data_IF_913114068688
#
_entry.id   IF_913114068688
#
_cell.length_a   1.000
_cell.length_b   1.000
_cell.length_c   1.000
_cell.angle_alpha   90.00
_cell.angle_beta   90.00
_cell.angle_gamma   90.00
#
_symmetry.space_group_name_H-M   'P 1'
#
loop_
_entity.id
_entity.type
_entity.pdbx_description
1 polymer ?
#
# COMPACT_ATOMS: atom_id res chain seq x y z
N UNK A 1 -14.26 -11.98 -6.04
CA UNK A 1 -13.45 -10.74 -6.92
C UNK A 1 -12.76 -11.18 -7.86
N UNK A 2 -12.41 -10.65 -8.92
CA UNK A 2 -11.25 -10.53 -9.92
C UNK A 2 -10.34 -9.75 -9.69
N UNK A 3 -8.77 -10.68 -9.48
CA UNK A 3 -7.76 -9.80 -9.64
C UNK A 3 -7.47 -8.96 -11.23
N UNK A 4 -6.51 -8.43 -11.09
CA UNK A 4 -5.89 -8.06 -12.17
C UNK A 4 -4.58 -7.52 -11.98
N UNK A 5 -3.70 -8.12 -12.84
CA UNK A 5 -2.23 -7.52 -12.97
C UNK A 5 -2.05 -5.86 -13.23
N UNK A 6 -1.53 -4.77 -12.24
CA UNK A 6 -1.51 -3.88 -12.83
C UNK A 6 0.78 -3.38 -12.17
N UNK A 7 0.91 -2.09 -12.84
CA UNK A 7 2.14 -1.94 -12.46
C UNK A 7 2.00 -0.19 -12.43
N UNK A 8 2.71 -0.24 -11.04
CA UNK A 8 2.92 1.62 -10.37
C UNK A 8 4.55 1.47 -10.30
N UNK A 9 4.88 2.88 -10.42
CA UNK A 9 6.13 3.23 -9.82
C UNK A 9 5.79 3.56 -8.68
N UNK A 10 6.79 3.27 -7.28
CA UNK A 10 7.20 3.49 -6.28
C UNK A 10 8.63 4.02 -5.99
N UNK A 11 9.00 4.00 -4.75
CA UNK A 11 10.30 4.31 -4.44
C UNK A 11 10.46 2.91 -3.53
N UNK A 12 11.86 2.73 -3.92
CA UNK A 12 13.24 1.25 -3.76
C UNK A 12 12.37 1.67 -1.44
N UNK A 13 12.52 2.29 -0.85
CA UNK A 13 12.07 1.99 0.43
C UNK A 13 10.67 1.51 0.46
N UNK A 14 9.81 1.88 -0.25
CA UNK A 14 8.36 1.49 -0.28
C UNK A 14 8.74 0.42 -0.52
N UNK A 15 8.99 -0.27 -1.61
CA UNK A 15 9.34 -1.84 -1.19
C UNK A 15 9.57 -2.86 -0.54
N UNK A 16 10.99 -2.10 0.18
CA UNK A 16 11.23 -2.17 1.25
C UNK A 16 10.54 -2.38 2.52
N UNK A 17 9.61 -1.29 2.61
CA UNK A 17 8.49 -1.79 3.79
C UNK A 17 7.88 -3.01 3.19
N UNK A 18 7.01 -3.01 1.85
CA UNK A 18 6.41 -3.82 1.37
C UNK A 18 6.55 -5.51 1.86
N UNK A 19 7.93 -5.76 1.72
CA UNK A 19 8.99 -6.81 2.34
C UNK A 19 8.99 -6.79 3.58
N UNK A 20 9.28 -6.25 4.29
CA UNK A 20 9.38 -5.97 5.79
C UNK A 20 7.63 -6.64 6.21
N UNK A 21 6.70 -6.34 5.81
CA UNK A 21 5.35 -6.59 5.73
C UNK A 21 5.10 -8.55 6.02
N UNK A 22 5.71 -8.74 4.71
CA UNK A 22 5.42 -10.04 4.32
C UNK A 22 6.48 -10.85 5.03
N UNK A 23 7.33 -10.51 5.40
CA UNK A 23 8.11 -11.06 6.64
C UNK A 23 7.84 -11.38 7.69
N UNK A 24 6.97 -10.24 8.39
CA UNK A 24 6.82 -10.28 9.72
C UNK A 24 5.38 -10.35 10.11
N UNK A 25 4.34 -10.64 9.18
CA UNK A 25 3.08 -10.98 9.07
C UNK A 25 3.10 -12.59 8.43
N UNK A 26 4.22 -12.91 8.03
CA UNK A 26 4.33 -14.28 6.84
C UNK A 26 3.38 -14.41 6.12
N UNK A 27 3.30 -13.12 4.65
CA UNK A 27 2.49 -13.36 4.07
C UNK A 27 3.11 -14.05 2.84
N UNK A 28 2.09 -14.49 1.74
CA UNK A 28 2.88 -15.08 0.73
C UNK A 28 3.71 -14.21 0.07
N UNK A 29 3.37 -12.84 -0.38
CA UNK A 29 3.71 -12.14 -0.99
C UNK A 29 3.37 -10.61 -1.43
N UNK A 30 4.53 -10.29 -1.81
CA UNK A 30 4.17 -8.61 -2.03
C UNK A 30 2.99 -8.27 -2.63
N UNK A 31 2.49 -8.76 -3.13
CA UNK A 31 0.87 -8.18 -3.97
C UNK A 31 0.01 -8.78 -3.06
N UNK A 32 -0.07 -9.56 -1.78
CA UNK A 32 -0.82 -9.86 -0.76
C UNK A 32 -0.57 -8.90 0.58
N UNK A 33 0.34 -8.18 0.54
CA UNK A 33 0.83 -7.51 1.18
C UNK A 33 -0.31 -5.96 0.75
N UNK A 34 -0.15 -5.41 -0.37
CA UNK A 34 -0.46 -4.73 -0.88
C UNK A 34 -1.89 -4.72 -1.18
N UNK A 35 -2.62 -5.90 -1.10
CA UNK A 35 -3.85 -5.67 -1.14
C UNK A 35 -4.77 -5.74 -0.04
N UNK A 36 -3.97 -6.28 0.92
CA UNK A 36 -4.35 -5.51 2.44
C UNK A 36 -4.22 -4.29 2.97
N UNK A 37 -3.25 -3.83 2.67
CA UNK A 37 -3.31 -2.56 2.36
C UNK A 37 -4.22 -1.75 1.79
N UNK A 38 -4.43 -1.88 0.58
CA UNK A 38 -5.91 -1.29 -0.01
C UNK A 38 -7.37 -1.53 1.19
N UNK A 39 -7.31 -3.17 1.54
CA UNK A 39 -8.60 -3.26 1.98
C UNK A 39 -8.35 -2.60 3.03
N UNK A 40 -7.34 -2.24 3.70
CA UNK A 40 -7.28 -1.27 5.07
C UNK A 40 -7.62 -0.02 5.04
N UNK A 41 -7.39 0.69 3.88
CA UNK A 41 -7.90 2.30 2.72
C UNK A 41 -8.88 2.12 2.65
N UNK A 42 -9.49 1.08 2.19
CA UNK A 42 -11.21 0.68 1.29
C UNK A 42 -12.13 1.05 2.92
N UNK A 43 -11.61 0.43 3.93
CA UNK A 43 -12.53 0.19 5.29
C UNK A 43 -12.23 1.99 5.56
N UNK A 44 -11.37 2.58 5.32
CA UNK A 44 -11.38 4.02 5.83
C UNK A 44 -11.82 4.99 4.95
N UNK A 45 -12.88 4.76 4.59
CA UNK A 45 -12.95 5.69 3.27
C UNK A 45 -13.39 6.80 4.09
N UNK A 46 -13.82 7.13 5.34
CA UNK A 46 -14.20 8.52 5.92
C UNK A 46 -13.17 9.11 5.76
N UNK A 47 -12.13 8.49 5.85
CA UNK A 47 -11.00 9.62 6.39
C UNK A 47 -9.71 9.96 5.01
N UNK A 48 -10.68 9.50 4.13
CA UNK A 48 -9.59 9.57 2.41
C UNK A 48 -9.57 11.13 2.55
N UNK A 49 -10.43 11.80 2.69
CA UNK A 49 -10.06 13.67 2.59
C UNK A 49 -9.03 13.88 3.19
N UNK A 50 -9.07 13.50 4.37
CA UNK A 50 -7.73 14.00 5.25
C UNK A 50 -6.52 13.16 4.74
N UNK A 51 -6.42 11.55 4.40
CA UNK A 51 -5.20 11.56 3.34
C UNK A 51 -4.83 12.05 2.39
N UNK A 52 -5.60 12.44 1.60
CA UNK A 52 -5.55 12.98 0.62
C UNK A 52 -5.49 14.06 0.26
N UNK A 53 -6.30 15.12 1.12
CA UNK A 53 -5.88 16.30 1.13
C UNK A 53 -4.69 17.13 1.77
N UNK A 54 -4.29 16.48 2.85
CA UNK A 54 -3.28 16.86 3.40
C UNK A 54 -1.81 16.32 2.51
N UNK A 55 -0.54 16.98 2.43
CA UNK A 55 0.50 16.75 1.23
C UNK A 55 1.32 15.57 2.24
N UNK A 56 1.23 14.17 1.99
CA UNK A 56 2.11 13.42 3.30
C UNK A 56 3.16 13.34 2.27
N UNK A 57 3.81 14.37 1.59
CA UNK A 57 4.93 13.71 0.76
C UNK A 57 6.61 14.11 1.52
N UNK A 58 6.72 12.89 1.82
CA UNK A 58 8.67 12.47 2.43
C UNK A 58 8.82 12.08 1.27
N UNK A 59 8.88 12.55 0.00
CA UNK A 59 10.17 12.34 -0.67
C UNK A 59 9.47 13.16 -2.04
N UNK A 60 7.98 13.43 -2.13
CA UNK A 60 7.75 14.54 -3.46
C UNK A 60 8.09 14.25 -4.61
N UNK A 61 7.55 13.29 -5.23
CA UNK A 61 8.40 12.82 -6.23
C UNK A 61 7.11 11.93 -7.46
#
# INVERSE_FOLDING_TARGET
>A
MKKKKISFEIYSDSEEMLEQIVDKYDLPDKSKALRCLMDYVEEKETEWDEMFATIRCNRCG
#
